data_IF_173552875765
#
_entry.id   IF_173552875765
#
_cell.length_a   1.000
_cell.length_b   1.000
_cell.length_c   1.000
_cell.angle_alpha   90.00
_cell.angle_beta   90.00
_cell.angle_gamma   90.00
#
_symmetry.space_group_name_H-M   'P 1'
#
loop_
_entity.id
_entity.type
_entity.pdbx_description
1 polymer ?
#
# COMPACT_ATOMS: atom_id res chain seq x y z
N UNK A 1 4.45 16.58 12.73
CA UNK A 1 3.62 16.60 11.67
C UNK A 1 4.69 16.13 10.42
N UNK A 2 4.19 15.68 9.54
CA UNK A 2 5.01 14.54 8.04
C UNK A 2 4.10 15.74 7.37
N UNK A 3 4.99 15.57 6.21
CA UNK A 3 4.01 16.75 5.10
C UNK A 3 3.12 16.05 4.52
N UNK A 4 2.15 17.01 3.82
CA UNK A 4 0.81 16.23 3.13
C UNK A 4 1.79 15.77 1.82
N UNK A 5 1.10 14.22 2.02
CA UNK A 5 1.99 13.75 0.39
C UNK A 5 1.56 13.66 -0.38
N UNK A 6 1.94 14.71 -1.34
CA UNK A 6 1.54 15.12 -3.19
C UNK A 6 0.80 13.70 -3.57
N UNK A 7 -0.58 14.07 -4.22
CA UNK A 7 -1.51 13.61 -4.87
C UNK A 7 -0.26 13.22 -6.24
N UNK A 8 -0.77 11.85 -6.63
CA UNK A 8 0.20 11.30 -8.00
C UNK A 8 -0.31 12.20 -9.40
N UNK A 9 -1.66 13.19 -9.47
CA UNK A 9 -2.02 14.03 -10.41
C UNK A 9 -0.44 15.57 -10.27
N UNK A 10 -0.55 16.09 -9.10
CA UNK A 10 0.83 16.72 -8.78
C UNK A 10 2.24 16.54 -9.07
N UNK A 11 2.30 15.02 -8.40
CA UNK A 11 3.59 14.08 -9.25
C UNK A 11 4.01 14.52 -10.80
N UNK A 12 2.98 13.65 -11.28
CA UNK A 12 2.65 13.88 -12.66
C UNK A 12 3.01 15.19 -13.59
N UNK A 13 2.22 16.19 -12.66
CA UNK A 13 2.54 17.79 -13.06
C UNK A 13 3.84 17.70 -13.41
N UNK A 14 4.60 18.03 -11.71
CA UNK A 14 5.60 18.43 -11.30
C UNK A 14 6.63 17.62 -12.21
N UNK A 15 6.56 16.29 -12.81
CA UNK A 15 7.64 15.75 -13.69
C UNK A 15 7.72 15.76 -14.80
N UNK A 16 6.75 16.63 -15.67
CA UNK A 16 6.19 16.97 -16.78
C UNK A 16 7.21 18.43 -16.93
N UNK A 17 6.61 18.89 -15.71
CA UNK A 17 7.45 20.36 -15.87
C UNK A 17 9.19 20.14 -15.81
N UNK A 18 9.70 18.94 -14.61
CA UNK A 18 11.27 18.59 -15.15
C UNK A 18 11.44 18.08 -16.10
N UNK A 19 10.70 17.36 -16.81
CA UNK A 19 11.18 17.06 -18.08
C UNK A 19 11.40 17.74 -19.03
N UNK A 20 10.08 18.94 -19.49
CA UNK A 20 10.31 19.99 -20.08
C UNK A 20 11.58 20.95 -20.13
N UNK A 21 12.12 21.07 -18.76
CA UNK A 21 13.45 21.85 -18.33
C UNK A 21 14.40 20.98 -18.65
N UNK A 22 14.45 19.72 -18.05
CA UNK A 22 15.83 19.16 -19.13
C UNK A 22 16.11 18.32 -19.89
N UNK A 23 14.97 18.57 -20.49
CA UNK A 23 14.95 17.86 -22.01
C UNK A 23 16.02 18.31 -22.99
N UNK A 24 16.18 19.44 -22.89
CA UNK A 24 17.23 19.99 -24.01
C UNK A 24 18.32 20.79 -23.46
N UNK A 25 18.71 21.11 -22.27
CA UNK A 25 19.86 21.27 -21.00
C UNK A 25 21.14 20.31 -21.44
N UNK A 26 22.22 21.05 -21.69
CA UNK A 26 23.40 20.20 -22.21
C UNK A 26 24.88 20.36 -21.73
N UNK A 27 24.72 21.14 -20.81
CA UNK A 27 25.86 21.98 -20.04
C UNK A 27 26.19 21.11 -19.02
N UNK A 28 27.29 21.41 -18.52
CA UNK A 28 28.69 20.67 -18.12
C UNK A 28 28.93 20.98 -16.55
N UNK A 29 28.92 19.39 -16.07
CA UNK A 29 29.80 19.64 -14.80
C UNK A 29 29.34 20.65 -13.23
N UNK A 30 28.06 21.80 -13.44
CA UNK A 30 27.29 22.67 -12.56
C UNK A 30 26.22 21.68 -12.06
N UNK A 31 25.41 21.61 -12.76
CA UNK A 31 23.89 21.48 -12.78
C UNK A 31 23.35 19.97 -11.74
N UNK A 32 24.75 18.89 -11.51
CA UNK A 32 24.32 17.88 -11.19
C UNK A 32 23.44 18.01 -9.92
N UNK A 33 23.56 18.70 -9.16
CA UNK A 33 23.09 18.79 -7.89
C UNK A 33 21.76 19.56 -7.66
N UNK A 34 21.96 20.35 -9.10
CA UNK A 34 20.33 21.08 -8.99
C UNK A 34 19.35 20.09 -9.56
N UNK A 35 19.64 19.15 -10.83
CA UNK A 35 18.96 18.16 -11.30
C UNK A 35 18.34 17.43 -10.25
N UNK A 36 19.09 16.77 -9.27
CA UNK A 36 18.42 15.98 -8.14
C UNK A 36 18.01 16.50 -6.84
N UNK A 37 18.12 17.57 -6.76
CA UNK A 37 17.40 18.69 -5.74
C UNK A 37 16.03 18.74 -6.30
N UNK A 38 15.86 19.14 -7.38
CA UNK A 38 14.21 19.30 -8.52
C UNK A 38 13.66 17.83 -8.84
N UNK A 39 14.30 17.05 -8.84
CA UNK A 39 13.81 15.56 -9.19
C UNK A 39 13.28 14.57 -8.07
N UNK A 40 14.28 15.17 -6.62
CA UNK A 40 13.24 14.69 -5.51
C UNK A 40 11.97 15.96 -5.10
N UNK A 41 12.23 17.03 -5.40
CA UNK A 41 11.20 18.35 -5.22
C UNK A 41 9.62 17.97 -6.01
N UNK A 42 9.73 16.92 -6.92
CA UNK A 42 8.73 16.25 -7.85
C UNK A 42 8.03 15.47 -7.05
N UNK A 43 8.50 15.09 -5.84
CA UNK A 43 8.04 13.99 -4.77
C UNK A 43 7.38 14.87 -3.57
N UNK A 44 8.56 16.33 -3.60
CA UNK A 44 8.07 17.50 -2.30
C UNK A 44 9.40 17.06 -1.43
N UNK A 45 10.17 16.28 -1.50
CA UNK A 45 11.06 15.78 -0.83
C UNK A 45 12.61 17.20 -0.69
N UNK A 46 13.00 17.59 0.34
CA UNK A 46 13.90 18.76 0.51
C UNK A 46 14.57 17.41 0.28
N UNK A 47 16.07 17.57 -0.35
CA UNK A 47 17.17 16.75 -0.30
C UNK A 47 17.75 16.99 1.02
N UNK A 48 17.98 18.33 1.39
CA UNK A 48 18.28 18.20 2.58
C UNK A 48 18.36 17.67 4.18
N UNK A 49 17.03 17.05 3.75
CA UNK A 49 16.23 16.33 4.95
C UNK A 49 16.65 15.12 4.63
N UNK A 50 17.32 14.63 4.04
CA UNK A 50 17.15 13.58 3.88
C UNK A 50 18.21 12.51 3.60
N UNK A 51 19.17 13.12 1.99
CA UNK A 51 20.10 12.72 1.47
C UNK A 51 21.47 13.66 1.17
N UNK A 52 22.67 13.27 1.26
CA UNK A 52 23.84 14.11 0.83
C UNK A 52 24.31 13.53 -0.35
N UNK A 53 24.54 14.84 -0.92
CA UNK A 53 26.06 15.08 -2.00
C UNK A 53 27.09 14.11 -1.52
N UNK A 54 27.78 13.76 -2.73
CA UNK A 54 29.34 13.87 -2.81
C UNK A 54 29.86 13.08 -1.22
N UNK A 55 28.82 11.61 -1.19
CA UNK A 55 29.08 10.77 0.10
C UNK A 55 30.72 10.03 -0.53
N UNK A 56 31.55 10.30 0.37
CA UNK A 56 32.36 9.35 0.56
C UNK A 56 32.15 7.93 0.92
N UNK A 57 33.01 7.47 -0.32
CA UNK A 57 32.65 5.78 -0.12
C UNK A 57 33.57 5.13 -0.76
N UNK A 58 34.04 3.66 -0.10
CA UNK A 58 35.09 3.21 -0.74
C UNK A 58 34.87 1.78 -1.68
N UNK A 59 35.22 1.81 -2.97
CA UNK A 59 35.13 1.00 -4.09
C UNK A 59 35.91 -0.46 -3.92
N UNK A 60 34.73 -1.32 -3.49
CA UNK A 60 34.84 -2.54 -3.28
C UNK A 60 36.37 -3.60 -3.94
N UNK A 61 36.03 -3.90 -5.14
CA UNK A 61 36.71 -3.76 -6.04
C UNK A 61 37.77 -3.61 -6.44
N UNK A 62 38.39 -1.99 -5.73
CA UNK A 62 39.93 -1.75 -5.83
C UNK A 62 40.46 -1.20 -4.64
N UNK A 63 39.82 -0.98 -3.70
CA UNK A 63 40.24 -0.45 -2.36
C UNK A 63 40.30 0.94 -2.71
N UNK A 64 40.21 2.06 -3.23
CA UNK A 64 40.15 2.93 -3.77
C UNK A 64 39.06 4.25 -3.62
N UNK A 65 39.23 5.15 -2.71
CA UNK A 65 38.27 6.27 -1.83
C UNK A 65 37.34 6.66 -3.69
N UNK A 66 36.30 6.47 -3.53
CA UNK A 66 35.25 7.75 -4.48
C UNK A 66 34.00 8.40 -4.07
N UNK A 67 33.47 9.01 -4.69
CA UNK A 67 32.54 9.72 -4.16
C UNK A 67 30.75 9.26 -4.80
N UNK A 68 30.11 8.81 -4.06
CA UNK A 68 28.95 8.80 -4.27
C UNK A 68 28.09 9.83 -4.88
N UNK A 69 27.71 10.25 -6.32
CA UNK A 69 26.80 11.77 -6.46
C UNK A 69 25.47 12.28 -5.13
N UNK A 70 24.81 10.83 -5.40
CA UNK A 70 23.33 11.28 -4.13
C UNK A 70 23.43 10.32 -3.22
N UNK A 71 23.02 9.95 -1.87
CA UNK A 71 23.42 9.30 -1.34
C UNK A 71 21.69 9.53 -0.45
N UNK A 72 20.80 8.94 -0.22
CA UNK A 72 19.97 8.74 0.78
C UNK A 72 19.88 7.44 1.34
N UNK A 73 20.43 7.28 2.66
CA UNK A 73 20.78 5.97 3.70
C UNK A 73 19.39 5.27 3.80
N UNK A 74 19.57 3.42 3.06
CA UNK A 74 18.44 2.92 3.33
C UNK A 74 17.06 2.86 1.99
N UNK A 75 17.32 4.12 1.14
CA UNK A 75 16.43 4.40 0.31
C UNK A 75 16.95 4.40 -1.13
N UNK A 76 17.89 5.22 -1.29
CA UNK A 76 18.45 6.01 -2.85
C UNK A 76 20.07 5.78 -2.92
N UNK A 77 20.56 5.00 -3.56
CA UNK A 77 21.68 5.53 -4.01
C UNK A 77 22.03 5.90 -6.03
N UNK A 78 22.87 6.84 -6.02
CA UNK A 78 22.62 7.86 -7.33
C UNK A 78 24.14 8.09 -8.03
N UNK A 79 24.21 7.64 -9.05
CA UNK A 79 25.59 8.17 -9.70
C UNK A 79 25.09 8.45 -10.43
N UNK A 80 25.68 9.91 -11.27
CA UNK A 80 25.56 10.95 -12.21
C UNK A 80 26.65 11.39 -13.34
N UNK A 81 26.26 11.27 -14.77
CA UNK A 81 27.09 11.59 -15.33
C UNK A 81 26.74 12.43 -16.19
N UNK A 82 28.04 13.45 -17.02
CA UNK A 82 27.87 14.13 -18.32
C UNK A 82 26.85 13.74 -19.07
N UNK A 83 25.70 14.46 -19.86
CA UNK A 83 25.19 13.79 -21.03
C UNK A 83 26.01 13.61 -22.12
N UNK A 84 24.49 12.45 -22.73
CA UNK A 84 25.41 11.53 -23.88
C UNK A 84 26.55 10.76 -23.31
N UNK A 85 27.03 10.32 -21.70
CA UNK A 85 28.52 9.15 -21.25
C UNK A 85 27.48 7.97 -21.29
N UNK A 86 28.62 7.12 -21.04
CA UNK A 86 28.16 5.55 -21.07
C UNK A 86 27.83 5.56 -19.14
N UNK A 87 26.57 5.14 -19.58
CA UNK A 87 25.66 4.70 -18.04
C UNK A 87 26.44 3.63 -17.11
N UNK A 88 26.49 2.29 -18.15
CA UNK A 88 26.81 1.02 -17.94
C UNK A 88 28.42 1.28 -17.07
N UNK A 89 29.18 2.19 -17.08
CA UNK A 89 30.43 2.36 -16.13
C UNK A 89 29.70 3.18 -15.14
N UNK A 90 28.82 3.97 -14.53
CA UNK A 90 28.06 4.73 -13.75
C UNK A 90 27.79 3.83 -12.77
N UNK A 91 26.88 2.83 -13.81
CA UNK A 91 26.30 1.34 -13.50
C UNK A 91 27.20 0.07 -12.65
N UNK A 92 28.14 0.29 -12.87
CA UNK A 92 29.38 -0.73 -12.32
C UNK A 92 30.36 0.30 -11.10
N UNK A 93 30.16 1.17 -11.58
CA UNK A 93 30.74 2.11 -10.11
C UNK A 93 29.27 2.34 -8.70
N UNK A 94 27.99 2.45 -9.18
CA UNK A 94 27.31 1.84 -8.02
C UNK A 94 26.83 0.85 -7.68
N UNK A 95 27.04 0.39 -8.34
CA UNK A 95 27.29 -1.77 -7.61
C UNK A 95 28.17 -1.74 -7.21
N UNK A 96 29.54 -1.41 -7.21
CA UNK A 96 30.64 -1.68 -6.63
C UNK A 96 30.87 -0.69 -5.26
N UNK A 97 29.87 0.19 -4.69
CA UNK A 97 29.89 0.99 -3.65
C UNK A 97 29.02 0.28 -2.29
N UNK A 98 28.35 -0.59 -2.91
CA UNK A 98 27.09 -1.48 -2.35
C UNK A 98 27.62 -2.45 -1.13
N UNK A 99 28.77 -2.85 -1.81
CA UNK A 99 29.43 -4.20 -1.27
C UNK A 99 29.56 -3.33 -0.18
N UNK A 100 30.40 -1.96 0.58
CA UNK A 100 30.87 -1.59 1.75
C UNK A 100 30.01 -0.69 2.36
N UNK A 101 28.34 -1.11 1.88
CA UNK A 101 27.60 -0.17 3.19
C UNK A 101 27.05 -1.33 3.84
N UNK A 102 26.93 -0.25 5.16
CA UNK A 102 26.47 -1.21 6.34
C UNK A 102 24.99 -1.57 5.73
N UNK A 103 24.22 -2.43 6.43
CA UNK A 103 22.73 -3.07 5.78
C UNK A 103 21.95 -2.04 6.09
N UNK A 104 22.25 -1.43 7.16
CA UNK A 104 21.35 -0.71 7.53
C UNK A 104 20.72 0.76 6.65
N UNK A 105 22.02 0.97 5.55
CA UNK A 105 21.91 1.94 4.79
C UNK A 105 22.06 1.18 3.34
N UNK A 106 22.08 0.23 3.30
CA UNK A 106 22.01 -0.56 1.81
C UNK A 106 20.39 0.26 1.21
N UNK A 107 20.28 0.47 -0.27
CA UNK A 107 19.29 1.76 -0.84
C UNK A 107 18.01 -0.02 -1.29
N UNK A 108 17.32 0.92 -1.19
CA UNK A 108 15.79 0.34 -2.15
C UNK A 108 15.78 0.29 -3.62
N UNK A 109 16.76 1.37 -3.89
CA UNK A 109 16.94 1.61 -5.51
C UNK A 109 18.05 2.07 -5.44
N UNK A 110 19.19 1.68 -6.63
CA UNK A 110 20.31 2.08 -7.48
C UNK A 110 19.58 3.18 -8.65
N UNK A 111 19.84 4.55 -8.66
CA UNK A 111 19.68 5.09 -9.93
C UNK A 111 20.60 5.87 -10.70
N UNK A 112 21.01 5.87 -11.91
CA UNK A 112 22.17 5.99 -12.43
C UNK A 112 21.51 6.93 -13.91
N UNK A 113 22.44 8.13 -14.13
CA UNK A 113 21.44 9.22 -14.90
C UNK A 113 22.61 9.98 -16.07
N UNK A 114 22.45 10.57 -17.50
CA UNK A 114 23.16 11.40 -18.04
C UNK A 114 22.31 12.43 -18.29
N UNK A 115 21.14 12.47 -17.27
CA UNK A 115 20.15 13.55 -17.56
C UNK A 115 19.84 13.53 -18.76
N UNK A 116 19.43 13.06 -20.07
CA UNK A 116 18.71 12.71 -20.85
C UNK A 116 18.39 11.26 -20.56
N UNK A 117 18.99 10.13 -20.19
CA UNK A 117 18.53 8.85 -20.03
C UNK A 117 18.51 8.63 -18.15
N UNK A 118 17.83 7.73 -17.39
CA UNK A 118 17.89 7.29 -16.13
C UNK A 118 17.60 5.86 -16.38
N UNK A 119 18.81 5.24 -15.84
CA UNK A 119 18.85 3.95 -15.35
C UNK A 119 18.05 3.51 -13.86
N UNK A 120 17.11 3.07 -13.87
CA UNK A 120 16.62 3.01 -12.45
C UNK A 120 17.15 1.40 -11.99
N UNK A 121 17.14 0.94 -11.24
CA UNK A 121 17.07 -0.48 -10.73
C UNK A 121 16.57 -0.69 -9.07
N UNK A 122 15.77 -1.32 -9.49
CA UNK A 122 15.01 -1.44 -7.19
C UNK A 122 15.62 -2.90 -7.57
N UNK A 123 15.15 -2.82 -6.11
CA UNK A 123 15.69 -4.17 -5.36
C UNK A 123 14.02 -4.80 -4.57
N UNK A 124 14.16 -6.16 -4.74
CA UNK A 124 13.25 -6.63 -4.30
C UNK A 124 13.91 -7.00 -2.93
N UNK A 125 12.54 -7.37 -1.95
CA UNK A 125 12.80 -7.96 -1.04
C UNK A 125 13.38 -9.41 -0.50
N UNK A 126 12.95 -10.37 -1.86
CA UNK A 126 13.71 -11.76 -1.80
C UNK A 126 15.30 -11.72 -2.53
N UNK A 127 15.96 -10.36 -2.93
CA UNK A 127 17.24 -10.61 -3.55
C UNK A 127 17.09 -10.33 -4.89
N UNK A 128 15.81 -9.84 -5.86
CA UNK A 128 15.86 -10.09 -6.96
C UNK A 128 16.09 -8.44 -7.10
N UNK A 129 16.08 -7.99 -8.36
CA UNK A 129 16.52 -6.40 -9.15
C UNK A 129 15.68 -5.97 -10.26
N UNK A 130 14.77 -5.28 -10.26
CA UNK A 130 14.18 -4.83 -11.84
C UNK A 130 14.96 -3.44 -12.34
N UNK A 131 14.70 -4.01 -13.24
CA UNK A 131 15.86 -2.78 -13.95
C UNK A 131 14.96 -1.83 -15.33
N UNK A 132 14.99 -0.40 -15.32
CA UNK A 132 14.73 0.08 -16.53
C UNK A 132 15.33 1.54 -17.00
N UNK A 133 15.06 1.40 -18.10
CA UNK A 133 15.91 2.40 -19.01
C UNK A 133 14.72 3.53 -19.18
N UNK A 134 14.66 4.34 -18.85
CA UNK A 134 13.36 5.80 -19.50
C UNK A 134 14.49 7.05 -19.65
N UNK A 135 13.94 7.38 -20.66
CA UNK A 135 14.11 8.60 -21.23
C UNK A 135 13.29 9.53 -20.35
N UNK A 136 14.42 10.73 -20.23
CA UNK A 136 13.83 12.17 -18.90
C UNK A 136 12.48 12.83 -19.87
N UNK A 137 12.58 12.91 -21.13
CA UNK A 137 11.45 13.70 -22.17
C UNK A 137 10.33 12.87 -21.18
N UNK A 138 10.00 11.51 -21.08
CA UNK A 138 8.99 10.62 -21.13
C UNK A 138 8.90 10.47 -19.43
N UNK A 139 9.80 10.91 -18.54
CA UNK A 139 9.38 10.64 -16.95
C UNK A 139 8.08 10.93 -16.74
N UNK A 140 7.17 11.68 -17.52
CA UNK A 140 5.95 11.75 -16.45
C UNK A 140 5.28 10.71 -16.96
N UNK A 141 5.08 9.83 -17.73
CA UNK A 141 4.77 7.96 -18.06
C UNK A 141 5.27 7.23 -17.17
N UNK A 142 6.45 7.51 -16.88
CA UNK A 142 7.45 6.47 -15.93
C UNK A 142 7.80 7.15 -14.48
N UNK A 143 7.04 7.97 -14.07
CA UNK A 143 7.08 8.63 -12.64
C UNK A 143 6.74 8.13 -11.82
N UNK A 144 5.50 7.27 -11.82
CA UNK A 144 5.39 5.88 -11.39
C UNK A 144 6.53 4.68 -11.46
N UNK A 145 6.81 4.25 -10.55
CA UNK A 145 7.67 3.19 -10.51
C UNK A 145 8.97 4.27 -9.38
N UNK A 146 8.94 5.54 -9.53
CA UNK A 146 9.67 6.28 -8.26
C UNK A 146 8.96 6.70 -6.91
N UNK A 147 7.46 6.26 -7.61
CA UNK A 147 6.68 7.34 -6.09
C UNK A 147 6.97 6.80 -4.81
N UNK A 148 7.67 5.39 -4.71
CA UNK A 148 8.23 4.68 -3.48
C UNK A 148 9.35 5.65 -2.85
N UNK A 149 9.69 7.08 -3.46
CA UNK A 149 10.81 7.84 -2.75
C UNK A 149 9.49 8.57 -1.45
N UNK A 150 8.24 8.96 -2.25
CA UNK A 150 7.49 9.88 -1.26
C UNK A 150 6.65 8.72 0.08
N UNK A 151 6.79 7.56 -0.10
CA UNK A 151 6.63 6.99 0.73
C UNK A 151 4.77 5.85 -0.03
N UNK A 152 4.89 6.49 -1.12
CA UNK A 152 3.61 5.59 -1.77
C UNK A 152 4.08 4.51 -2.25
N UNK A 153 3.66 3.00 -1.76
CA UNK A 153 4.34 2.23 -1.92
C UNK A 153 3.67 1.80 -3.51
N UNK A 154 4.44 2.07 -4.30
CA UNK A 154 3.78 1.42 -5.74
C UNK A 154 3.85 0.00 -6.26
N UNK A 155 2.92 -0.58 -6.28
CA UNK A 155 2.60 -1.90 -6.78
C UNK A 155 3.36 -2.03 -8.39
N UNK A 156 4.68 -2.10 -8.68
CA UNK A 156 5.35 -2.24 -9.80
C UNK A 156 4.64 -3.47 -10.82
N UNK A 157 3.02 -3.45 -11.03
CA UNK A 157 2.84 -4.13 -11.25
C UNK A 157 1.83 -3.69 -12.62
N UNK A 158 2.56 -4.48 -13.78
CA UNK A 158 1.46 -4.15 -14.80
C UNK A 158 0.02 -4.33 -14.80
N UNK A 159 -1.23 -3.82 -15.50
CA UNK A 159 -2.34 -4.48 -15.75
C UNK A 159 -2.45 -6.26 -15.97
N UNK A 160 -2.10 -6.27 -16.35
CA UNK A 160 -1.73 -7.92 -16.46
C UNK A 160 -1.40 -8.91 -15.12
N UNK A 161 -0.20 -8.12 -14.57
CA UNK A 161 0.07 -8.84 -13.04
C UNK A 161 -1.03 -8.36 -12.09
N UNK A 162 -1.50 -7.17 -12.22
CA UNK A 162 -2.50 -6.88 -11.21
C UNK A 162 -3.71 -7.92 -11.10
N UNK A 163 -3.69 -7.86 -12.55
CA UNK A 163 -5.35 -9.23 -12.75
C UNK A 163 -4.65 -10.48 -12.52
N UNK A 164 -3.22 -10.95 -12.97
CA UNK A 164 -2.96 -12.18 -12.16
C UNK A 164 -2.94 -12.68 -10.36
N UNK A 165 -2.17 -11.64 -9.77
CA UNK A 165 -1.98 -10.82 -8.61
C UNK A 165 -3.37 -11.12 -7.78
N UNK A 166 -4.58 -10.76 -8.52
CA UNK A 166 -6.01 -10.43 -7.99
C UNK A 166 -6.75 -11.68 -8.19
N UNK A 167 -6.56 -12.47 -9.43
CA UNK A 167 -6.84 -13.85 -9.13
C UNK A 167 -6.43 -15.11 -8.80
N UNK A 168 -5.14 -14.92 -8.38
CA UNK A 168 -4.75 -15.60 -7.27
C UNK A 168 -5.47 -15.45 -5.92
N UNK A 169 -5.57 -14.30 -5.13
CA UNK A 169 -6.14 -13.93 -4.09
C UNK A 169 -7.17 -14.34 -4.03
N UNK A 170 -8.32 -14.51 -5.35
CA UNK A 170 -9.86 -14.47 -5.26
C UNK A 170 -9.67 -16.24 -4.86
N UNK A 171 -8.77 -16.88 -5.63
CA UNK A 171 -8.43 -18.69 -5.70
C UNK A 171 -8.34 -18.71 -4.33
N UNK A 172 -7.34 -18.27 -4.07
CA UNK A 172 -6.97 -18.45 -2.35
C UNK A 172 -8.16 -18.32 -1.62
N UNK A 173 -8.59 -17.16 -1.29
CA UNK A 173 -10.03 -17.31 -0.86
C UNK A 173 -11.12 -18.34 -1.01
N UNK A 174 -11.37 -18.50 -2.61
CA UNK A 174 -12.14 -19.48 -2.56
C UNK A 174 -11.99 -20.83 -2.21
N UNK A 175 -10.48 -21.44 -2.12
CA UNK A 175 -10.40 -22.56 -1.76
C UNK A 175 -10.38 -22.52 -0.20
N UNK A 176 -9.90 -21.37 1.01
CA UNK A 176 -10.08 -21.37 2.49
C UNK A 176 -11.70 -21.66 2.56
N UNK A 177 -12.93 -20.62 1.93
CA UNK A 177 -13.85 -20.86 2.22
C UNK A 177 -14.70 -22.20 1.20
N UNK A 178 -14.02 -22.63 0.32
CA UNK A 178 -14.46 -24.34 0.19
C UNK A 178 -14.06 -25.10 1.34
N UNK A 179 -13.44 -25.25 2.37
CA UNK A 179 -12.99 -26.03 3.23
C UNK A 179 -14.12 -25.64 4.16
N UNK A 180 -14.40 -24.43 4.51
CA UNK A 180 -15.60 -24.25 5.65
C UNK A 180 -16.87 -24.65 5.17
N UNK A 181 -17.25 -24.57 3.86
CA UNK A 181 -18.95 -25.21 3.64
C UNK A 181 -18.82 -26.28 3.40
N UNK A 182 -17.58 -27.33 3.54
CA UNK A 182 -17.99 -29.03 3.94
C UNK A 182 -18.54 -29.31 5.56
N UNK A 183 -18.78 -28.52 6.35
CA UNK A 183 -18.70 -28.11 7.66
C UNK A 183 -20.35 -27.69 7.37
N UNK A 184 -21.09 -28.15 8.78
CA UNK A 184 -22.51 -26.98 8.22
C UNK A 184 -23.02 -25.86 8.68
N UNK A 185 -21.82 -25.26 8.79
CA UNK A 185 -21.97 -23.41 9.61
C UNK A 185 -22.60 -22.69 8.29
N UNK A 186 -23.48 -21.80 9.32
CA UNK A 186 -24.45 -20.97 8.37
C UNK A 186 -23.59 -19.68 7.49
N UNK A 187 -24.24 -19.35 6.25
CA UNK A 187 -23.78 -18.73 5.07
C UNK A 187 -23.31 -17.43 5.84
N UNK A 188 -23.97 -16.35 6.76
CA UNK A 188 -23.91 -15.59 7.65
C UNK A 188 -22.48 -15.38 8.53
N UNK A 189 -22.57 -16.21 9.05
CA UNK A 189 -21.16 -16.87 10.29
C UNK A 189 -20.12 -17.06 9.08
N UNK A 190 -19.87 -17.64 8.15
CA UNK A 190 -18.71 -17.73 7.31
C UNK A 190 -18.41 -16.61 6.38
N UNK A 191 -19.59 -15.79 6.06
CA UNK A 191 -19.21 -14.52 5.27
C UNK A 191 -18.42 -13.52 6.15
N UNK A 192 -18.74 -13.67 7.55
CA UNK A 192 -18.16 -12.23 8.54
C UNK A 192 -16.55 -13.29 8.83
N UNK A 193 -16.93 -14.62 8.89
CA UNK A 193 -15.68 -14.72 9.44
C UNK A 193 -14.39 -14.79 8.18
N UNK A 194 -14.88 -15.02 7.08
CA UNK A 194 -13.78 -14.82 5.32
C UNK A 194 -13.72 -13.16 5.39
N UNK A 195 -14.38 -12.30 6.39
CA UNK A 195 -13.70 -11.29 5.91
C UNK A 195 -13.16 -10.27 7.02
N UNK A 196 -13.17 -11.20 7.99
CA UNK A 196 -12.39 -11.30 8.95
C UNK A 196 -11.16 -11.52 8.84
N UNK A 197 -10.50 -12.50 8.41
CA UNK A 197 -9.33 -13.28 7.99
C UNK A 197 -9.35 -12.32 6.92
N UNK A 198 -9.65 -11.98 5.95
CA UNK A 198 -8.99 -11.18 4.85
C UNK A 198 -8.95 -9.69 5.51
N UNK A 199 -9.19 -8.90 6.45
CA UNK A 199 -8.85 -7.70 7.19
C UNK A 199 -7.37 -8.10 7.64
N UNK A 200 -7.49 -9.84 8.22
CA UNK A 200 -6.35 -9.58 8.76
C UNK A 200 -5.40 -9.96 8.21
N UNK A 201 -5.20 -10.85 7.35
CA UNK A 201 -4.08 -10.55 5.78
C UNK A 201 -3.93 -9.48 5.42
N UNK A 202 -4.55 -8.22 4.98
CA UNK A 202 -4.41 -7.18 4.71
C UNK A 202 -3.58 -6.31 5.48
N UNK A 203 -3.93 -6.78 6.88
CA UNK A 203 -2.98 -5.84 8.19
C UNK A 203 -1.69 -6.18 8.29
N UNK A 204 -1.34 -7.49 8.07
CA UNK A 204 0.21 -8.08 8.33
C UNK A 204 0.20 -7.62 6.92
N UNK A 205 0.13 -7.41 5.74
CA UNK A 205 1.01 -6.58 4.50
C UNK A 205 0.77 -5.04 4.32
N UNK A 206 -0.07 -4.34 4.79
CA UNK A 206 -0.29 -2.77 4.51
C UNK A 206 0.48 -2.19 6.31
N UNK A 207 0.91 -3.42 7.62
CA UNK A 207 1.68 -2.23 8.41
C UNK A 207 0.48 -2.03 9.58
N UNK A 208 -0.71 -2.34 9.75
CA UNK A 208 -1.36 -1.91 10.40
C UNK A 208 -1.29 -2.39 12.01
N UNK A 209 -0.06 -3.31 11.58
CA UNK A 209 0.80 -4.07 13.21
C UNK A 209 2.24 -4.32 12.65
N UNK A 210 3.03 -5.05 12.98
CA UNK A 210 4.53 -6.07 12.78
C UNK A 210 4.22 -6.95 11.68
N UNK A 211 4.65 -6.97 10.44
CA UNK A 211 4.30 -7.78 9.03
C UNK A 211 4.65 -9.28 9.96
N UNK A 212 3.75 -10.21 9.54
CA UNK A 212 3.85 -11.36 9.39
C UNK A 212 3.47 -11.75 10.80
N UNK A 213 2.97 -10.87 11.86
CA UNK A 213 2.22 -11.34 13.22
C UNK A 213 0.98 -12.10 12.98
N UNK A 214 0.24 -12.28 12.22
CA UNK A 214 -1.06 -12.94 11.82
C UNK A 214 -0.56 -14.43 11.23
N UNK A 215 0.27 -14.46 10.19
CA UNK A 215 0.85 -15.27 9.75
C UNK A 215 1.32 -16.42 11.01
N UNK A 216 2.46 -15.61 11.95
CA UNK A 216 2.86 -16.13 13.04
C UNK A 216 1.77 -17.08 14.32
N UNK A 217 1.08 -15.89 14.37
CA UNK A 217 0.18 -16.32 15.27
C UNK A 217 -0.67 -17.88 14.77
N UNK A 218 -0.94 -17.79 13.37
CA UNK A 218 -1.28 -19.37 12.65
C UNK A 218 -0.68 -20.61 12.67
N UNK A 219 1.25 -19.99 12.69
CA UNK A 219 1.79 -21.28 12.43
C UNK A 219 2.26 -21.47 13.47
N UNK A 220 2.32 -20.94 14.44
CA UNK A 220 2.79 -21.12 16.26
C UNK A 220 1.75 -22.48 16.71
N UNK A 221 0.37 -22.32 15.98
CA UNK A 221 -0.46 -23.55 16.28
C UNK A 221 -0.12 -24.98 15.91
N UNK A 222 -0.53 -26.10 16.76
CA UNK A 222 -0.58 -27.70 16.51
C UNK A 222 -0.84 -27.80 14.80
N UNK A 223 -0.32 -28.58 14.21
CA UNK A 223 -0.69 -28.93 12.60
C UNK A 223 -2.14 -29.67 12.32
N UNK A 224 -2.22 -30.24 13.56
CA UNK A 224 -4.10 -30.76 13.79
C UNK A 224 -5.22 -29.88 13.54
N UNK A 225 -4.69 -28.30 14.07
CA UNK A 225 -5.95 -27.09 13.62
C UNK A 225 -6.25 -27.03 14.87
N UNK A 226 -6.38 -27.88 15.67
CA UNK A 226 -7.31 -27.82 16.73
C UNK A 226 -7.51 -26.81 17.57
N UNK A 227 -6.27 -26.13 17.85
CA UNK A 227 -5.92 -24.78 18.72
C UNK A 227 -6.25 -23.38 17.60
N UNK A 228 -6.51 -23.49 16.37
CA UNK A 228 -6.69 -22.45 15.59
C UNK A 228 -7.92 -21.37 15.76
N UNK A 229 -9.08 -22.57 15.74
CA UNK A 229 -10.61 -21.56 17.00
C UNK A 229 -10.51 -20.94 17.63
N UNK A 230 -9.92 -21.04 19.14
CA UNK A 230 -9.67 -21.03 20.17
C UNK A 230 -8.85 -19.38 20.29
N UNK A 231 -7.98 -19.85 19.40
CA UNK A 231 -6.51 -18.75 19.52
C UNK A 231 -7.24 -17.48 18.25
N UNK A 232 -8.59 -17.40 17.36
CA UNK A 232 -9.00 -16.51 16.63
C UNK A 232 -9.87 -16.02 17.29
N UNK A 233 -10.80 -16.68 17.98
CA UNK A 233 -11.59 -16.01 19.06
C UNK A 233 -11.29 -15.30 19.61
N UNK A 234 -9.86 -15.77 20.65
CA UNK A 234 -8.92 -14.85 21.50
C UNK A 234 -9.10 -13.63 20.66
N UNK A 235 -8.12 -13.49 19.38
CA UNK A 235 -7.58 -12.24 18.48
C UNK A 235 -8.79 -11.32 18.45
N UNK A 236 -10.03 -11.73 17.77
CA UNK A 236 -11.14 -11.38 17.35
C UNK A 236 -11.58 -10.00 18.46
N UNK A 237 -11.71 -11.18 20.05
CA UNK A 237 -11.94 -10.21 20.67
C UNK A 237 -11.37 -9.37 21.36
N UNK A 238 -9.62 -9.58 20.89
CA UNK A 238 -8.73 -8.12 21.43
C UNK A 238 -9.24 -7.28 20.32
N UNK A 239 -9.33 -7.28 19.43
CA UNK A 239 -9.47 -6.41 17.87
C UNK A 239 -10.56 -5.58 18.34
N UNK A 240 -11.71 -6.01 19.16
CA UNK A 240 -13.12 -5.19 19.28
C UNK A 240 -12.56 -4.80 20.77
N UNK A 241 -11.47 -4.50 21.72
CA UNK A 241 -11.13 -4.35 22.97
C UNK A 241 -9.73 -3.34 22.85
N UNK A 242 -10.43 -2.19 23.48
CA UNK A 242 -9.51 -0.88 23.54
C UNK A 242 -8.23 -1.56 24.47
N UNK A 243 -7.12 -1.08 24.13
CA UNK A 243 -5.37 -1.90 24.64
C UNK A 243 -5.46 -1.49 26.02
N UNK A 244 -6.34 -0.49 26.72
CA UNK A 244 -6.33 -0.03 28.18
C UNK A 244 -7.22 -0.87 28.96
N UNK A 245 -8.20 -1.32 27.99
CA UNK A 245 -9.00 -2.19 29.18
C UNK A 245 -8.60 -3.87 28.78
N UNK A 246 -7.86 -4.72 28.18
CA UNK A 246 -7.75 -5.49 27.91
C UNK A 246 -6.60 -6.22 29.21
N UNK A 247 -7.13 -7.60 29.33
CA UNK A 247 -5.80 -8.24 30.42
C UNK A 247 -4.87 -8.20 30.55
N UNK A 248 -4.07 -7.47 31.60
CA UNK A 248 -2.42 -7.32 31.75
C UNK A 248 -2.01 -9.28 31.32
N UNK A 249 -2.42 -10.53 31.11
CA UNK A 249 -2.22 -11.35 30.96
C UNK A 249 -2.71 -12.26 29.82
N UNK A 250 -2.91 -11.03 28.71
CA UNK A 250 -3.03 -11.44 27.04
C UNK A 250 -1.81 -12.22 26.55
N UNK A 251 -2.12 -12.79 25.38
CA UNK A 251 -0.98 -13.78 24.76
C UNK A 251 0.32 -12.26 24.43
N UNK A 252 1.45 -12.45 24.39
CA UNK A 252 2.50 -11.95 24.18
C UNK A 252 2.33 -12.08 22.28
N UNK A 253 1.62 -13.01 21.97
CA UNK A 253 1.27 -13.29 20.63
C UNK A 253 0.36 -12.07 19.85
N UNK A 254 -0.69 -11.75 20.63
CA UNK A 254 -1.62 -11.37 20.63
C UNK A 254 -1.91 -9.92 20.87
N UNK A 255 -1.34 -9.54 22.07
CA UNK A 255 -1.16 -7.86 22.93
C UNK A 255 -0.57 -7.14 21.90
N UNK A 256 -0.13 -7.11 20.58
CA UNK A 256 0.50 -6.30 19.64
C UNK A 256 -0.50 -5.99 18.75
N UNK A 257 -1.77 -6.77 18.89
CA UNK A 257 -2.34 -6.24 17.60
C UNK A 257 -3.42 -5.50 18.25
N UNK A 258 -3.77 -4.10 17.42
CA UNK A 258 -4.82 -2.71 17.92
C UNK A 258 -5.61 -2.71 18.10
N UNK A 259 -6.33 -2.12 18.71
CA UNK A 259 -7.95 -1.68 18.67
C UNK A 259 -8.90 -1.67 17.60
N UNK A 260 -9.75 -1.75 16.98
CA UNK A 260 -10.12 -1.73 15.37
C UNK A 260 -11.77 -0.97 15.60
N UNK A 261 -11.36 -0.08 16.40
CA UNK A 261 -13.30 0.68 16.79
C UNK A 261 -14.29 -0.31 16.93
N UNK A 262 -14.32 -1.37 17.25
CA UNK A 262 -15.44 -2.53 17.23
C UNK A 262 -16.16 -2.28 15.69
N UNK A 263 -15.54 -2.37 14.42
CA UNK A 263 -16.68 -2.52 13.61
C UNK A 263 -16.57 -3.86 13.29
N UNK A 264 -15.82 -4.39 12.05
CA UNK A 264 -16.43 -5.88 11.68
C UNK A 264 -15.74 -6.87 12.56
N UNK A 265 -15.73 -6.56 13.75
CA UNK A 265 -15.31 -7.34 15.09
C UNK A 265 -16.52 -7.79 16.10
N UNK A 266 -17.38 -6.53 16.34
CA UNK A 266 -18.12 -6.39 17.48
C UNK A 266 -19.36 -7.36 17.48
N UNK A 267 -19.68 -8.22 16.23
CA UNK A 267 -20.88 -9.31 16.21
C UNK A 267 -19.59 -10.64 16.65
N UNK A 268 -20.39 -10.88 18.03
CA UNK A 268 -20.03 -12.62 18.27
C UNK A 268 -20.40 -13.69 16.84
N UNK A 269 -19.43 -14.28 16.57
CA UNK A 269 -19.74 -15.61 15.61
C UNK A 269 -19.27 -16.44 15.86
N UNK A 270 -20.04 -17.96 16.12
CA UNK A 270 -18.73 -18.96 15.99
C UNK A 270 -17.97 -19.54 14.97
N UNK A 271 -16.82 -19.34 15.56
CA UNK A 271 -15.55 -19.50 15.11
C UNK A 271 -15.44 -20.82 14.50
N UNK A 272 -14.99 -21.03 13.08
CA UNK A 272 -15.22 -22.72 12.51
C UNK A 272 -13.94 -22.89 13.63
N UNK A 273 -14.92 -24.29 13.84
CA UNK A 273 -13.54 -25.50 13.85
C UNK A 273 -12.88 -26.15 13.12
N UNK A 274 -11.25 -25.61 13.23
CA UNK A 274 -10.53 -26.24 12.12
C UNK A 274 -9.85 -27.99 12.27
N UNK A 275 -9.31 -28.24 11.17
CA UNK A 275 -8.65 -29.20 10.67
C UNK A 275 -7.37 -29.08 10.21
N UNK A 276 -6.27 -30.28 10.08
CA UNK A 276 -4.99 -29.89 9.47
C UNK A 276 -5.41 -29.18 7.95
N UNK A 277 -6.15 -29.78 7.06
CA UNK A 277 -6.36 -28.96 5.74
C UNK A 277 -6.81 -27.53 5.39
N UNK A 278 -7.88 -27.48 6.46
CA UNK A 278 -7.77 -26.11 7.01
C UNK A 278 -7.00 -25.27 6.99
N UNK A 279 -6.35 -25.50 8.40
CA UNK A 279 -5.32 -24.78 8.87
C UNK A 279 -4.15 -24.86 7.42
N UNK A 280 -3.59 -25.55 7.14
CA UNK A 280 -2.48 -25.68 5.35
C UNK A 280 -3.34 -24.36 4.85
N UNK A 281 -4.41 -24.54 4.58
CA UNK A 281 -5.45 -23.38 3.73
C UNK A 281 -5.46 -21.96 4.14
N UNK A 282 -5.38 -21.80 5.46
CA UNK A 282 -4.78 -20.71 6.02
C UNK A 282 -3.97 -20.07 6.06
N UNK A 283 -3.04 -21.04 6.17
CA UNK A 283 -1.78 -20.51 6.28
C UNK A 283 -0.77 -20.34 4.92
N UNK A 284 -1.75 -21.19 3.84
CA UNK A 284 -1.31 -20.34 2.20
C UNK A 284 -2.04 -19.35 1.92
N UNK A 285 -3.16 -18.88 2.72
CA UNK A 285 -3.09 -17.36 2.65
C UNK A 285 -2.37 -16.48 3.05
N UNK A 286 -1.91 -17.08 4.28
CA UNK A 286 -1.10 -15.69 4.99
C UNK A 286 0.21 -15.84 4.84
N UNK A 287 1.31 -16.33 3.69
CA UNK A 287 2.16 -16.28 2.49
C UNK A 287 2.16 -15.65 1.56
N UNK A 288 0.89 -15.38 1.39
CA UNK A 288 0.65 -14.49 -0.39
C UNK A 288 0.58 -12.82 0.12
N UNK A 289 1.02 -12.21 -0.56
CA UNK A 289 1.31 -10.59 -0.61
C UNK A 289 0.00 -10.10 -0.70
N UNK A 290 -0.88 -9.54 0.32
CA UNK A 290 -2.31 -8.68 0.23
C UNK A 290 -2.09 -7.57 -0.14
N UNK A 291 -0.79 -7.20 0.73
CA UNK A 291 -0.25 -5.49 0.52
C UNK A 291 -0.61 -5.36 -1.25
N UNK A 292 -0.28 -6.35 -2.42
CA UNK A 292 -0.10 -6.38 -3.21
C UNK A 292 -1.63 -6.00 -4.09
N UNK A 293 -3.08 -6.49 -3.23
CA UNK A 293 -4.02 -6.95 -4.29
C UNK A 293 -4.91 -5.01 -4.57
N UNK A 294 -5.45 -4.72 -5.43
CA UNK A 294 -6.26 -4.06 -5.61
C UNK A 294 -7.21 -4.20 -5.03
N UNK A 295 -8.24 -2.75 -4.82
CA UNK A 295 -9.21 -2.43 -3.88
C UNK A 295 -10.01 -3.19 -4.91
N UNK A 296 -10.27 -2.92 -6.54
CA UNK A 296 -10.96 -3.67 -7.22
C UNK A 296 -11.43 -5.02 -7.10
N UNK A 297 -10.71 -6.39 -6.29
CA UNK A 297 -10.49 -7.26 -5.92
C UNK A 297 -11.63 -7.93 -4.59
N UNK A 298 -11.76 -7.12 -4.42
CA UNK A 298 -13.17 -6.94 -2.90
C UNK A 298 -14.20 -7.78 -3.26
N UNK A 299 -14.90 -6.45 -4.53
CA UNK A 299 -15.85 -7.01 -4.94
C UNK A 299 -16.24 -8.64 -5.63
N UNK A 300 -15.56 -9.07 -6.60
CA UNK A 300 -15.04 -10.59 -6.94
C UNK A 300 -14.81 -11.33 -5.82
N UNK A 301 -14.04 -10.86 -4.68
CA UNK A 301 -14.10 -11.84 -3.81
C UNK A 301 -15.73 -11.86 -3.09
N UNK A 302 -16.09 -11.18 -2.65
CA UNK A 302 -17.43 -11.40 -2.08
C UNK A 302 -18.27 -12.12 -2.70
N UNK A 303 -17.81 -12.08 -3.92
CA UNK A 303 -19.08 -12.66 -4.89
C UNK A 303 -18.55 -14.17 -5.23
N UNK A 304 -17.11 -14.40 -5.05
CA UNK A 304 -16.66 -16.10 -5.29
C UNK A 304 -17.07 -16.66 -3.76
N UNK A 305 -17.00 -16.10 -3.04
CA UNK A 305 -17.51 -16.62 -1.20
C UNK A 305 -19.18 -17.14 -1.27
N UNK A 306 -19.79 -16.44 -2.37
CA UNK A 306 -21.41 -16.98 -2.22
C UNK A 306 -21.85 -17.83 -2.96
N UNK A 307 -23.11 -18.64 -2.44
CA UNK A 307 -23.66 -19.76 -3.31
C UNK A 307 -24.37 -19.07 -4.58
N UNK A 308 -24.07 -19.90 -5.70
CA UNK A 308 -24.34 -19.53 -7.08
C UNK A 308 -25.95 -19.78 -7.48
N UNK A 309 -26.71 -19.56 -6.82
CA UNK A 309 -28.56 -19.82 -6.39
C UNK A 309 -28.52 -18.11 -6.10
N UNK A 310 -28.21 -17.84 -4.78
CA UNK A 310 -28.66 -16.55 -4.01
C UNK A 310 -28.46 -15.16 -4.96
N UNK A 311 -26.73 -15.58 -5.76
CA UNK A 311 -26.36 -14.32 -6.67
C UNK A 311 -27.51 -13.74 -7.61
N UNK A 312 -28.34 -15.18 -7.83
CA UNK A 312 -29.61 -14.42 -9.14
C UNK A 312 -30.79 -14.11 -8.29
N UNK A 313 -30.97 -14.51 -7.08
CA UNK A 313 -32.25 -13.85 -6.58
C UNK A 313 -31.79 -12.45 -5.54
N UNK A 314 -30.74 -11.92 -5.87
CA UNK A 314 -30.63 -10.74 -4.88
C UNK A 314 -30.01 -9.81 -5.77
N UNK A 315 -29.53 -9.84 -7.15
CA UNK A 315 -29.26 -8.79 -8.08
C UNK A 315 -27.64 -8.51 -7.30
N UNK A 316 -26.84 -9.07 -6.67
CA UNK A 316 -25.70 -8.68 -5.87
C UNK A 316 -24.58 -8.61 -7.13
N UNK A 317 -24.27 -7.46 -8.11
CA UNK A 317 -23.76 -7.43 -8.84
C UNK A 317 -22.61 -6.22 -8.71
N UNK A 318 -21.22 -6.80 -8.15
CA UNK A 318 -20.69 -5.23 -7.96
C UNK A 318 -20.40 -4.38 -9.00
N UNK A 319 -20.65 -3.06 -8.50
CA UNK A 319 -20.40 -1.95 -9.28
C UNK A 319 -19.11 -1.56 -9.82
N UNK A 320 -18.21 -1.78 -10.57
CA UNK A 320 -17.04 -1.83 -11.13
C UNK A 320 -16.66 -0.21 -10.88
N UNK A 321 -15.45 -0.11 -10.74
CA UNK A 321 -15.12 1.36 -10.50
C UNK A 321 -15.06 2.17 -11.15
N UNK A 322 -14.89 1.77 -12.49
CA UNK A 322 -15.58 2.70 -13.69
C UNK A 322 -16.72 2.84 -14.12
N UNK A 323 -17.59 2.08 -13.24
CA UNK A 323 -18.91 2.43 -13.27
C UNK A 323 -19.42 3.34 -11.94
N UNK A 324 -18.44 3.41 -10.95
CA UNK A 324 -18.61 3.80 -9.73
C UNK A 324 -18.39 5.52 -10.14
N UNK A 325 -16.93 5.74 -11.14
CA UNK A 325 -16.85 7.38 -12.21
C UNK A 325 -17.65 7.85 -12.71
N UNK A 326 -18.44 7.15 -13.30
CA UNK A 326 -19.16 7.39 -14.19
C UNK A 326 -20.73 8.36 -13.51
N UNK A 327 -20.66 7.55 -12.10
CA UNK A 327 -21.59 7.56 -11.34
C UNK A 327 -20.97 9.43 -10.60
N UNK A 328 -20.06 9.30 -9.48
CA UNK A 328 -19.65 9.86 -8.58
C UNK A 328 -18.86 11.16 -9.16
N UNK A 329 -18.17 11.26 -10.32
CA UNK A 329 -17.57 12.23 -11.05
C UNK A 329 -18.64 13.25 -11.16
N UNK A 330 -19.67 13.31 -12.19
CA UNK A 330 -20.23 14.24 -12.68
C UNK A 330 -20.98 14.52 -11.26
N UNK A 331 -21.74 13.95 -10.20
CA UNK A 331 -22.59 14.11 -9.03
C UNK A 331 -21.37 15.46 -8.19
N UNK A 332 -20.39 14.78 -7.69
CA UNK A 332 -19.85 15.45 -6.42
C UNK A 332 -18.05 15.93 -7.26
N UNK A 333 -17.92 14.58 -7.73
CA UNK A 333 -15.86 14.90 -7.46
C UNK A 333 -15.88 15.70 -8.45
N UNK A 334 -16.31 16.24 -9.85
CA UNK A 334 -15.64 17.31 -10.37
C UNK A 334 -16.03 18.59 -9.79
N UNK A 335 -16.70 18.68 -9.28
CA UNK A 335 -17.06 19.82 -8.43
C UNK A 335 -16.15 20.21 -7.51
N UNK A 336 -15.58 19.13 -6.60
CA UNK A 336 -14.99 18.94 -5.68
C UNK A 336 -13.30 19.18 -6.43
N UNK A 337 -12.65 18.87 -7.68
CA UNK A 337 -11.88 18.82 -8.41
C UNK A 337 -11.26 20.36 -9.00
N UNK A 338 -12.82 20.66 -9.10
CA UNK A 338 -12.43 22.20 -10.42
C UNK A 338 -12.48 23.34 -8.59
N UNK A 339 -13.33 23.48 -7.77
CA UNK A 339 -13.28 23.69 -6.06
C UNK A 339 -11.46 23.84 -5.78
N UNK A 340 -11.24 23.09 -5.49
CA UNK A 340 -9.43 22.52 -5.16
C UNK A 340 -8.99 23.27 -6.27
N UNK A 341 -8.69 23.76 -7.48
CA UNK A 341 -8.33 24.46 -8.64
C UNK A 341 -8.53 25.44 -8.27
N UNK A 342 -9.57 25.96 -8.12
CA UNK A 342 -9.85 27.84 -7.75
C UNK A 342 -9.27 27.95 -5.97
N UNK A 343 -8.89 26.73 -4.97
CA UNK A 343 -8.23 27.40 -3.96
C UNK A 343 -6.70 27.54 -4.36
N UNK A 344 -6.08 26.94 -5.76
CA UNK A 344 -4.81 27.07 -5.55
C UNK A 344 -3.62 26.79 -4.51
N UNK A 345 -2.57 27.40 -4.89
CA UNK A 345 -2.14 27.80 -2.92
C UNK A 345 -2.33 28.17 -2.46
N UNK A 346 -3.67 29.32 -2.35
CA UNK A 346 -4.06 29.32 -1.10
C UNK A 346 -4.54 29.21 0.16
N UNK A 347 -3.74 29.21 1.27
CA UNK A 347 -4.04 28.73 2.50
C UNK A 347 -5.18 28.54 3.16
N UNK A 348 -5.94 29.87 3.37
CA UNK A 348 -7.06 29.64 3.63
C UNK A 348 -8.06 29.16 2.79
N UNK A 349 -8.71 29.43 1.63
CA UNK A 349 -9.54 28.52 0.58
C UNK A 349 -9.13 27.39 0.91
N UNK A 350 -8.24 26.49 0.66
CA UNK A 350 -7.87 25.10 1.31
C UNK A 350 -8.02 24.97 2.75
N UNK A 351 -7.99 25.44 3.25
CA UNK A 351 -8.41 25.05 4.91
C UNK A 351 -9.69 25.57 4.85
N UNK A 352 -10.61 26.39 3.97
CA UNK A 352 -11.98 26.24 4.27
C UNK A 352 -12.73 25.24 3.13
N UNK A 353 -12.02 24.99 2.48
CA UNK A 353 -12.75 23.40 1.27
C UNK A 353 -12.45 22.42 2.21
N UNK A 354 -10.93 22.87 2.64
CA UNK A 354 -11.34 20.57 3.42
C UNK A 354 -11.89 20.69 4.34
N UNK A 355 -12.54 21.70 5.40
CA UNK A 355 -13.38 21.80 6.53
C UNK A 355 -15.17 21.53 5.64
N UNK A 356 -15.35 22.36 4.25
CA UNK A 356 -16.15 21.57 3.90
C UNK A 356 -16.62 20.26 3.50
N UNK A 357 -15.26 19.92 3.20
CA UNK A 357 -15.41 18.52 2.62
C UNK A 357 -15.72 17.19 3.69
N UNK A 358 -15.37 17.82 5.02
CA UNK A 358 -16.03 17.31 6.31
C UNK A 358 -17.25 17.27 6.47
N UNK A 359 -18.14 18.21 5.88
CA UNK A 359 -19.55 18.54 6.55
C UNK A 359 -20.48 17.63 5.28
N UNK A 360 -19.90 16.93 4.16
CA UNK A 360 -20.43 16.32 3.24
C UNK A 360 -21.04 14.63 4.00
N UNK A 361 -22.18 14.03 3.65
CA UNK A 361 -23.07 13.05 4.06
C UNK A 361 -23.21 12.40 2.61
N UNK A 362 -22.85 10.84 2.27
CA UNK A 362 -22.94 10.18 1.29
C UNK A 362 -23.83 9.28 1.76
N UNK A 363 -24.97 8.96 0.92
CA UNK A 363 -25.69 7.70 1.36
C UNK A 363 -26.02 6.84 0.16
N UNK A 364 -25.43 5.47 -0.04
CA UNK A 364 -25.84 4.42 -0.94
C UNK A 364 -26.89 3.70 0.10
N UNK A 365 -28.10 3.84 -0.28
CA UNK A 365 -29.29 3.43 0.53
C UNK A 365 -29.64 1.75 0.02
N UNK A 366 -28.03 0.95 -0.86
CA UNK A 366 -28.61 -0.21 -1.66
C UNK A 366 -27.11 -0.86 -1.45
N UNK A 367 -26.07 -0.13 -0.44
CA UNK A 367 -24.46 -0.67 -0.38
C UNK A 367 -24.91 -2.09 0.00
N UNK A 368 -24.29 -3.39 -0.31
CA UNK A 368 -24.47 -4.70 0.01
C UNK A 368 -25.78 -5.04 0.71
N UNK A 369 -26.66 -4.81 -0.62
CA UNK A 369 -28.06 -5.53 0.16
C UNK A 369 -28.14 -6.52 -0.52
N UNK A 370 -28.07 -8.22 -0.12
CA UNK A 370 -28.71 -8.41 1.76
C UNK A 370 -27.83 -9.66 2.20
N UNK A 371 -27.34 -9.24 3.36
CA UNK A 371 -27.29 -9.95 4.23
C UNK A 371 -27.25 -9.24 5.26
N UNK A 372 -27.87 -9.51 6.73
CA UNK A 372 -28.24 -9.30 7.88
C UNK A 372 -27.13 -8.37 8.50
N UNK A 373 -25.80 -9.13 8.35
CA UNK A 373 -24.79 -8.04 8.75
C UNK A 373 -24.77 -6.43 8.64
N UNK A 374 -25.42 -5.87 7.54
CA UNK A 374 -25.79 -4.60 7.50
C UNK A 374 -26.96 -3.62 8.55
N UNK A 375 -27.60 -4.45 9.33
CA UNK A 375 -28.38 -3.49 10.12
C UNK A 375 -27.97 -2.60 11.07
N UNK A 376 -26.79 -3.07 12.15
CA UNK A 376 -26.29 -2.81 13.12
C UNK A 376 -25.03 -1.77 13.16
N UNK A 377 -24.93 -1.14 11.87
CA UNK A 377 -24.25 0.46 11.99
C UNK A 377 -25.04 1.13 12.00
N UNK A 378 -25.50 1.61 13.38
CA UNK A 378 -26.23 2.87 13.57
C UNK A 378 -25.34 4.17 13.49
N UNK A 379 -25.88 5.02 12.54
CA UNK A 379 -25.15 6.41 12.61
C UNK A 379 -25.51 7.58 13.82
N UNK A 380 -25.87 7.05 14.95
CA UNK A 380 -26.06 7.33 16.04
C UNK A 380 -25.32 8.19 17.11
N UNK A 381 -24.20 8.72 16.58
CA UNK A 381 -23.46 9.02 17.90
C UNK A 381 -22.88 10.53 17.46
N UNK A 382 -23.12 11.71 16.58
CA UNK A 382 -22.80 12.86 16.37
C UNK A 382 -23.73 13.98 17.55
N UNK A 383 -24.86 13.91 17.85
CA UNK A 383 -25.49 14.54 18.83
C UNK A 383 -24.81 15.41 19.95
N UNK A 384 -23.78 14.66 20.42
CA UNK A 384 -23.33 15.09 22.05
C UNK A 384 -21.80 15.28 22.37
N UNK A 385 -21.40 16.08 21.38
CA UNK A 385 -20.29 17.45 21.16
C UNK A 385 -21.05 18.74 21.36
N UNK A 386 -21.68 19.01 22.11
CA UNK A 386 -21.83 20.44 22.31
C UNK A 386 -20.78 21.42 22.95
N UNK A 387 -20.06 22.33 22.78
CA UNK A 387 -19.62 23.27 23.08
C UNK A 387 -19.70 22.91 25.04
N UNK A 388 -18.48 22.47 25.25
CA UNK A 388 -18.33 22.42 27.03
C UNK A 388 -17.55 23.88 27.08
N UNK A 389 -17.70 25.11 28.32
CA UNK A 389 -17.09 26.60 28.36
C UNK A 389 -15.66 26.51 28.92
#
# INVERSE_FOLDING_TARGET
MPAPSLSMKEIRTRSSVFAARWADDVYEKGESQSFWNEFLAIFGIDRKRVAYFEKRAERFSTGNQGFIDLFWPGMLLVEQKSAGKDLAVADAQAFDYLDGLPPKDFPRAVVVSDFAHIKLTRFDEDGGANTYLIDTKNLEKEIDRFTFLAGHVQRDFTAAQEEAVNATAVKLMGILYQEFTRDHYSEHETSIFMTRVLFLLFGDDTGLWPRGLFHDLVEQSPVDGEAVAGTLDALFRALDRPETERSSRLSESISPFPYVNGGIFKEHIEVPQFDSAMRAALLECCRFDWGAISPDVFGPMFQSVKAKADRWAHGEHYTTPENISKTIDPLFMDSFRQQLGECGTNLNKLRSFHKSLSDYRYLDPAFMRKSDVSRDIEWNSLEHLGPAA
#
